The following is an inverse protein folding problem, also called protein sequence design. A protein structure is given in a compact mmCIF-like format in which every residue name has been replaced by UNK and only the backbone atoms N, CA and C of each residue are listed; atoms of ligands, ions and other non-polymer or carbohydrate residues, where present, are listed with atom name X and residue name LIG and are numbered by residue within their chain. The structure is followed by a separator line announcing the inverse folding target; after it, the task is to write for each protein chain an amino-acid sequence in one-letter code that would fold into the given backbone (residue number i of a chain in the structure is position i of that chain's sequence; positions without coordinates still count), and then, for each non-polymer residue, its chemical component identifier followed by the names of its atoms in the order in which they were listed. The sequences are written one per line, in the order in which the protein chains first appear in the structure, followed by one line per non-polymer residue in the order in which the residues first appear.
data_IF_288150943949
#
_entry.id   IF_288150943949
#
_cell.length_a   1.000
_cell.length_b   1.000
_cell.length_c   1.000
_cell.angle_alpha   90.00
_cell.angle_beta   90.00
_cell.angle_gamma   90.00
#
_symmetry.space_group_name_H-M   'P 1'
#
loop_
_entity.id
_entity.type
_entity.pdbx_description
1 polymer ?
#
# COMPACT_ATOMS: atom_id res chain seq x y z
N UNK A 1 -16.61 -13.06 0.76
CA UNK A 1 -15.27 -13.31 0.35
C UNK A 1 -14.33 -12.67 0.99
N UNK A 2 -12.95 -13.09 0.85
CA UNK A 2 -11.77 -12.76 1.65
C UNK A 2 -11.18 -11.59 0.50
N UNK A 3 -10.53 -10.56 0.92
CA UNK A 3 -9.85 -9.63 0.45
C UNK A 3 -8.16 -9.13 0.92
N UNK A 4 -7.57 -9.60 0.36
CA UNK A 4 -6.21 -9.81 0.51
C UNK A 4 -5.40 -8.08 -0.25
N UNK A 5 -4.72 -7.05 0.35
CA UNK A 5 -4.13 -6.43 -0.77
C UNK A 5 -2.80 -5.78 -0.12
N UNK A 6 -1.94 -6.71 -1.53
CA UNK A 6 -0.52 -6.63 -0.89
C UNK A 6 0.19 -5.32 -1.79
N UNK A 7 1.03 -4.53 -1.21
CA UNK A 7 1.62 -3.48 -1.75
C UNK A 7 2.97 -4.03 -2.20
N UNK A 8 3.50 -2.98 -3.19
CA UNK A 8 4.80 -4.06 -3.43
C UNK A 8 6.00 -2.51 -3.65
N UNK A 9 6.95 -2.16 -3.36
CA UNK A 9 7.97 -0.94 -3.97
C UNK A 9 8.71 -1.79 -4.76
N UNK A 10 8.71 -1.53 -6.24
CA UNK A 10 8.97 -2.22 -7.40
C UNK A 10 10.51 -1.22 -7.26
N UNK A 11 11.85 -2.61 -6.83
CA UNK A 11 12.97 -1.84 -7.71
C UNK A 11 13.42 -1.54 -8.54
N UNK A 12 13.53 -0.19 -9.08
CA UNK A 12 14.18 -0.37 -10.65
C UNK A 12 15.47 -0.45 -11.13
N UNK A 13 16.59 -0.86 -10.10
CA UNK A 13 17.69 -1.56 -10.49
C UNK A 13 17.69 -3.33 -10.79
N UNK A 14 16.04 -3.78 -10.26
CA UNK A 14 16.40 -5.02 -10.91
C UNK A 14 16.69 -5.28 -12.28
N UNK A 15 17.67 -6.05 -12.83
CA UNK A 15 17.79 -6.03 -14.50
C UNK A 15 17.06 -7.65 -14.34
N UNK A 16 16.47 -7.73 -15.15
CA UNK A 16 15.67 -9.17 -16.18
C UNK A 16 16.69 -9.92 -16.61
N UNK A 17 17.34 -9.00 -17.37
CA UNK A 17 18.59 -10.02 -18.11
C UNK A 17 19.87 -10.81 -17.65
N UNK A 18 20.29 -9.93 -16.47
CA UNK A 18 20.93 -10.87 -15.26
C UNK A 18 20.38 -11.76 -14.46
N UNK A 19 18.69 -11.68 -14.39
CA UNK A 19 18.36 -12.60 -13.57
C UNK A 19 18.07 -13.74 -15.03
N UNK A 20 17.39 -13.81 -16.04
CA UNK A 20 17.58 -14.81 -17.12
C UNK A 20 18.65 -15.27 -17.11
N UNK A 21 20.19 -14.73 -17.14
CA UNK A 21 21.43 -15.60 -17.86
C UNK A 21 21.73 -16.18 -16.45
N UNK A 22 21.64 -15.62 -15.19
CA UNK A 22 22.54 -16.06 -13.84
C UNK A 22 21.44 -16.91 -12.60
N UNK A 23 20.04 -16.47 -13.01
CA UNK A 23 19.55 -17.13 -11.76
C UNK A 23 17.92 -17.75 -12.55
N UNK A 24 17.94 -17.93 -13.69
CA UNK A 24 16.43 -18.61 -14.97
C UNK A 24 15.58 -17.72 -15.06
N UNK A 25 15.85 -16.53 -14.68
CA UNK A 25 14.73 -15.25 -14.66
C UNK A 25 13.92 -15.44 -13.47
N UNK A 26 14.61 -15.86 -12.30
CA UNK A 26 14.47 -15.16 -11.03
C UNK A 26 15.39 -14.55 -10.57
N UNK A 27 14.65 -13.91 -9.56
CA UNK A 27 15.40 -12.81 -8.26
C UNK A 27 16.14 -13.45 -7.77
N UNK A 28 17.60 -12.91 -7.62
CA UNK A 28 18.15 -13.26 -6.22
C UNK A 28 18.80 -12.43 -5.39
N UNK A 29 19.84 -12.30 -4.11
CA UNK A 29 20.24 -11.58 -3.24
C UNK A 29 20.62 -10.05 -3.66
N UNK A 30 21.65 -10.67 -4.85
CA UNK A 30 21.97 -9.08 -5.14
C UNK A 30 21.34 -8.79 -6.66
N UNK A 31 19.93 -9.17 -6.95
CA UNK A 31 19.30 -8.82 -8.47
C UNK A 31 17.65 -8.63 -7.61
N UNK A 32 17.43 -7.75 -5.92
CA UNK A 32 15.96 -8.45 -5.71
C UNK A 32 14.79 -7.57 -6.92
N UNK A 33 13.38 -8.03 -6.62
CA UNK A 33 12.26 -7.49 -7.70
C UNK A 33 11.63 -5.85 -6.79
N UNK A 34 11.38 -6.72 -5.65
CA UNK A 34 10.90 -5.58 -4.61
C UNK A 34 11.75 -5.23 -3.53
N UNK A 35 11.87 -3.58 -3.20
CA UNK A 35 12.32 -3.29 -2.21
C UNK A 35 12.05 -3.77 -0.95
N UNK A 36 10.68 -4.03 -0.67
CA UNK A 36 9.69 -4.27 0.24
C UNK A 36 7.80 -4.77 -0.14
N UNK A 37 7.89 -5.24 0.75
CA UNK A 37 6.31 -6.12 0.48
C UNK A 37 5.24 -5.53 1.74
N UNK A 38 4.21 -5.26 1.97
CA UNK A 38 3.12 -5.00 2.49
C UNK A 38 2.07 -5.62 2.52
N UNK A 39 1.86 -6.74 3.38
CA UNK A 39 0.34 -7.47 2.90
C UNK A 39 -0.64 -7.27 4.35
N UNK A 40 -2.13 -6.78 3.58
CA UNK A 40 -3.34 -7.02 4.58
C UNK A 40 -4.43 -7.31 4.16
N UNK A 41 -4.96 -8.13 5.42
CA UNK A 41 -6.27 -8.69 4.85
C UNK A 41 -7.25 -7.94 5.81
N UNK A 42 -8.49 -8.12 4.82
CA UNK A 42 -9.78 -7.19 5.40
C UNK A 42 -10.18 -9.05 6.38
N UNK A 43 -10.65 -8.74 8.11
CA UNK A 43 -10.30 -9.85 8.74
C UNK A 43 -12.01 -10.29 9.05
N UNK A 44 -12.78 -9.55 8.66
CA UNK A 44 -14.25 -9.60 7.91
C UNK A 44 -14.26 -10.79 6.80
N UNK A 45 -15.81 -11.08 5.93
CA UNK A 45 -15.86 -11.19 5.04
C UNK A 45 -16.57 -9.85 4.28
N UNK A 46 -16.00 -10.16 3.18
CA UNK A 46 -16.54 -8.62 2.63
C UNK A 46 -17.54 -9.04 1.68
N UNK A 47 -18.75 -8.36 1.66
CA UNK A 47 -19.82 -8.50 0.26
C UNK A 47 -19.56 -7.40 -0.79
N UNK A 48 -19.00 -6.29 -0.78
CA UNK A 48 -18.74 -5.81 -2.14
C UNK A 48 -17.30 -5.02 -1.82
N UNK A 49 -16.88 -5.01 -3.00
CA UNK A 49 -15.26 -4.74 -3.52
C UNK A 49 -15.51 -3.92 -4.35
N UNK A 50 -14.54 -2.38 -4.04
CA UNK A 50 -15.06 -1.76 -5.33
C UNK A 50 -13.61 -0.50 -5.24
N UNK A 51 -13.42 -0.24 -6.48
CA UNK A 51 -11.62 0.47 -6.32
C UNK A 51 -12.71 1.62 -6.95
N UNK A 52 -11.74 3.17 -6.19
CA UNK A 52 -11.89 4.06 -6.72
C UNK A 52 -10.89 4.69 -7.18
N UNK A 53 -10.65 5.02 -8.76
CA UNK A 53 -9.47 5.87 -8.71
C UNK A 53 -9.53 7.58 -9.59
N UNK A 54 -8.73 7.86 -9.04
CA UNK A 54 -8.78 9.36 -8.89
C UNK A 54 -9.57 10.03 -8.27
N UNK A 55 -10.06 9.91 -6.61
CA UNK A 55 -11.11 10.05 -5.84
C UNK A 55 -10.03 11.36 -4.49
N UNK A 56 -11.05 12.00 -3.78
CA UNK A 56 -10.56 12.33 -2.62
C UNK A 56 -10.69 11.06 -1.75
N UNK A 57 -9.38 10.99 -0.61
CA UNK A 57 -9.45 10.36 0.56
C UNK A 57 -9.42 10.96 2.06
N UNK A 58 -10.41 11.04 2.82
CA UNK A 58 -10.61 11.46 3.91
C UNK A 58 -10.07 11.05 4.82
N UNK A 59 -8.58 11.52 4.73
CA UNK A 59 -7.38 11.38 6.33
C UNK A 59 -8.28 12.32 7.78
N UNK A 60 -8.65 11.36 8.37
CA UNK A 60 -9.25 11.37 9.89
C UNK A 60 -8.91 11.03 10.96
N UNK A 61 -8.95 11.26 11.98
CA UNK A 61 -8.27 10.87 13.68
C UNK A 61 -8.36 11.75 14.29
N UNK A 62 -7.50 11.19 15.40
CA UNK A 62 -7.23 12.52 16.81
C UNK A 62 -5.55 12.66 16.87
N UNK A 63 -5.66 13.95 17.07
CA UNK A 63 -4.21 14.64 17.33
C UNK A 63 -4.54 14.95 18.55
N UNK A 64 -4.21 14.15 19.74
CA UNK A 64 -4.67 13.78 20.97
C UNK A 64 -6.25 13.83 21.21
N UNK A 65 -6.24 15.36 22.07
CA UNK A 65 -7.96 15.16 21.94
C UNK A 65 -8.82 16.05 20.68
N UNK A 66 -8.13 16.49 19.71
CA UNK A 66 -8.76 17.25 18.65
C UNK A 66 -8.77 16.45 17.56
N UNK A 67 -10.09 16.03 16.98
CA UNK A 67 -10.27 15.56 15.99
C UNK A 67 -9.64 16.27 14.83
N UNK A 68 -9.06 15.52 13.51
CA UNK A 68 -8.63 16.28 12.54
C UNK A 68 -9.34 15.67 10.90
N UNK A 69 -9.85 16.46 9.89
CA UNK A 69 -10.17 15.99 9.06
C UNK A 69 -9.35 16.54 7.91
N UNK A 70 -8.91 15.94 6.87
CA UNK A 70 -8.20 16.67 5.54
C UNK A 70 -8.51 15.42 4.73
N UNK A 71 -8.88 16.26 3.63
CA UNK A 71 -9.24 15.75 1.94
C UNK A 71 -7.80 15.08 1.12
N UNK A 72 -7.28 14.42 1.07
CA UNK A 72 -6.40 13.76 0.40
C UNK A 72 -6.68 14.10 -1.29
N UNK A 73 -6.44 14.81 -2.20
CA UNK A 73 -6.91 14.56 -3.82
C UNK A 73 -6.02 13.03 -4.79
N UNK A 74 -6.74 13.04 -6.04
CA UNK A 74 -5.61 12.23 -6.31
C UNK A 74 -5.18 10.54 -5.74
N UNK A 75 -5.87 10.23 -4.97
CA UNK A 75 -5.58 8.80 -4.69
C UNK A 75 -6.65 8.23 -5.35
N UNK A 76 -5.85 6.49 -5.23
CA UNK A 76 -7.00 5.51 -5.54
C UNK A 76 -7.44 4.79 -4.04
N UNK A 77 -8.46 4.44 -4.15
CA UNK A 77 -8.96 3.89 -2.79
C UNK A 77 -9.80 2.71 -3.61
N UNK A 78 -9.21 1.45 -2.17
CA UNK A 78 -10.01 0.13 -2.54
C UNK A 78 -10.80 0.04 -1.13
N UNK A 79 -12.28 0.19 -1.57
CA UNK A 79 -13.37 0.53 -0.60
C UNK A 79 -13.61 -1.18 -0.34
N UNK A 80 -13.61 -2.14 0.84
CA UNK A 80 -14.31 -3.09 1.26
C UNK A 80 -15.67 -2.92 2.56
N UNK A 81 -16.83 -3.24 1.77
CA UNK A 81 -18.45 -3.14 2.06
C UNK A 81 -18.05 -4.56 3.22
N UNK A 82 -18.53 -4.50 4.61
CA UNK A 82 -18.32 -6.29 5.23
C UNK A 82 -19.90 -6.54 5.09
N UNK A 83 -20.25 -7.71 5.17
CA UNK A 83 -21.27 -8.18 5.60
C UNK A 83 -22.08 -7.52 6.85
N UNK A 84 -21.48 -6.96 7.59
CA UNK A 84 -22.09 -6.26 8.89
C UNK A 84 -21.86 -4.84 8.60
N UNK A 85 -21.76 -4.50 7.54
CA UNK A 85 -22.25 -3.21 7.35
C UNK A 85 -21.01 -1.97 7.68
N UNK A 86 -19.41 -2.43 7.65
CA UNK A 86 -18.54 -2.25 7.99
C UNK A 86 -17.93 -1.39 6.85
N UNK A 87 -16.60 -0.75 6.29
CA UNK A 87 -16.42 0.06 5.71
C UNK A 87 -15.21 -0.17 5.79
N UNK A 88 -14.27 -0.88 5.23
CA UNK A 88 -13.02 -0.79 5.54
C UNK A 88 -12.07 0.08 3.99
N UNK A 89 -11.09 0.79 3.68
CA UNK A 89 -10.44 1.51 2.84
C UNK A 89 -9.09 1.49 3.28
N UNK A 90 -8.48 1.29 1.78
CA UNK A 90 -7.05 1.07 1.33
C UNK A 90 -7.08 2.30 0.45
N UNK A 91 -5.64 2.76 0.58
CA UNK A 91 -5.80 4.10 -0.07
C UNK A 91 -4.71 4.77 -0.39
N UNK A 92 -3.94 4.77 -1.86
CA UNK A 92 -2.74 5.45 -2.27
C UNK A 92 -2.71 6.12 -3.26
N UNK A 93 -1.89 7.08 -2.97
CA UNK A 93 -1.30 8.03 -4.01
C UNK A 93 -1.03 8.06 -5.25
N UNK A 94 -2.07 8.15 -6.84
CA UNK A 94 -1.65 7.43 -7.87
C UNK A 94 -0.21 7.92 -8.27
N UNK A 95 0.52 9.03 -7.63
CA UNK A 95 1.80 9.53 -8.11
C UNK A 95 2.50 8.30 -7.75
N UNK A 96 2.32 7.57 -6.63
CA UNK A 96 3.10 6.68 -5.83
C UNK A 96 3.17 5.12 -6.74
N UNK A 97 1.93 5.00 -7.44
CA UNK A 97 1.25 3.83 -7.99
C UNK A 97 2.02 3.73 -9.23
N UNK A 98 3.05 2.79 -10.00
CA UNK A 98 3.60 2.27 -11.16
C UNK A 98 2.06 1.50 -12.09
N UNK A 99 1.85 0.45 -11.28
CA UNK A 99 0.97 -0.47 -11.81
C UNK A 99 -0.11 -0.97 -10.56
N UNK A 100 -1.15 -1.50 -11.13
CA UNK A 100 -2.27 -2.18 -10.28
C UNK A 100 -2.91 -3.51 -10.74
N UNK A 101 -3.09 -4.48 -9.98
CA UNK A 101 -3.24 -5.77 -10.65
C UNK A 101 -4.49 -6.46 -9.82
N UNK A 102 -5.39 -6.87 -10.13
CA UNK A 102 -6.62 -7.53 -9.46
C UNK A 102 -6.41 -8.86 -10.12
N UNK A 103 -6.71 -9.98 -9.15
CA UNK A 103 -6.60 -11.39 -9.38
C UNK A 103 -8.22 -11.78 -8.57
N UNK A 104 -8.73 -12.66 -8.86
CA UNK A 104 -10.40 -13.24 -8.13
C UNK A 104 -9.74 -14.96 -8.55
N UNK A 105 -10.07 -15.46 -7.26
CA UNK A 105 -10.15 -16.94 -7.32
C UNK A 105 -11.35 -17.86 -7.46
N UNK A 106 -11.03 -18.90 -7.73
CA UNK A 106 -12.29 -19.42 -8.32
C UNK A 106 -13.49 -19.35 -7.18
N UNK A 107 -12.99 -19.53 -5.95
CA UNK A 107 -13.81 -19.02 -4.83
C UNK A 107 -14.49 -17.87 -5.05
N UNK A 108 -13.84 -16.97 -5.65
CA UNK A 108 -14.57 -15.31 -5.57
C UNK A 108 -13.85 -14.54 -4.82
N UNK A 109 -12.11 -15.14 -4.02
CA UNK A 109 -11.57 -14.03 -2.96
C UNK A 109 -10.58 -13.41 -3.93
N UNK A 110 -10.41 -11.89 -3.65
CA UNK A 110 -9.84 -10.87 -4.38
C UNK A 110 -9.16 -10.71 -3.56
N UNK A 111 -7.79 -10.99 -4.65
CA UNK A 111 -6.29 -10.58 -4.38
C UNK A 111 -5.93 -8.79 -5.06
N UNK A 112 -6.04 -8.07 -4.82
CA UNK A 112 -5.55 -6.48 -5.16
C UNK A 112 -4.08 -6.11 -5.03
N UNK A 113 -3.25 -6.05 -6.09
CA UNK A 113 -2.03 -5.62 -6.02
C UNK A 113 -1.93 -4.22 -6.15
N UNK A 114 -1.39 -3.32 -5.12
CA UNK A 114 -1.08 -1.90 -5.43
C UNK A 114 0.70 -2.33 -5.84
N UNK A 115 1.28 -1.85 -7.35
CA UNK A 115 3.25 -1.63 -7.61
C UNK A 115 3.42 -0.28 -7.41
N UNK A 116 4.12 0.21 -6.07
CA UNK A 116 5.02 1.43 -6.30
C UNK A 116 6.05 1.78 -6.95
N UNK A 117 6.26 2.80 -7.66
CA UNK A 117 7.90 3.28 -8.10
C UNK A 117 8.78 3.53 -6.83
N UNK A 118 9.71 3.01 -6.63
CA UNK A 118 10.73 3.11 -5.89
C UNK A 118 11.41 4.52 -5.69
N UNK A 119 11.86 5.15 -5.00
CA UNK A 119 12.64 6.45 -5.10
C UNK A 119 11.65 7.33 -4.87
N UNK A 120 10.15 7.17 -4.46
CA UNK A 120 9.39 8.24 -4.28
C UNK A 120 9.01 8.28 -2.63
N UNK A 121 9.56 9.48 -2.16
CA UNK A 121 9.02 9.71 -0.53
C UNK A 121 7.50 9.37 -0.21
N UNK A 122 7.21 8.85 0.30
CA UNK A 122 5.50 8.47 0.46
C UNK A 122 5.44 8.73 2.52
N UNK A 123 4.51 8.84 3.24
CA UNK A 123 3.58 8.32 4.22
C UNK A 123 2.63 7.58 4.68
N UNK A 124 3.00 6.77 5.75
CA UNK A 124 2.20 5.47 5.90
C UNK A 124 1.74 5.87 7.36
N UNK A 125 0.22 6.88 6.88
CA UNK A 125 -0.43 7.20 8.61
C UNK A 125 -1.04 6.03 8.96
N UNK A 126 -1.47 4.85 8.12
CA UNK A 126 -2.30 3.88 8.94
C UNK A 126 -1.74 2.98 7.77
N UNK A 127 -2.20 1.67 8.42
CA UNK A 127 -1.67 0.03 7.66
C UNK A 127 -2.92 0.20 6.23
N UNK A 128 -2.12 0.20 5.15
CA UNK A 128 -2.86 0.07 3.90
C UNK A 128 -2.97 1.85 3.35
N UNK A 129 -3.04 2.62 4.13
CA UNK A 129 -2.81 4.49 3.41
C UNK A 129 -1.48 5.17 3.60
N UNK A 130 -1.34 5.06 1.62
CA UNK A 130 0.53 5.44 1.36
C UNK A 130 -0.18 6.84 0.82
N UNK A 131 0.30 7.92 1.13
CA UNK A 131 -0.06 9.37 1.04
C UNK A 131 2.00 9.48 0.30
N UNK A 132 1.73 10.19 -0.63
CA UNK A 132 2.92 11.01 -1.24
C UNK A 132 3.42 12.24 -0.43
N UNK A 133 4.59 12.60 0.06
CA UNK A 133 5.09 13.57 1.41
C UNK A 133 4.52 14.74 0.65
N UNK A 134 4.65 14.97 -0.57
CA UNK A 134 3.97 15.99 -1.16
C UNK A 134 2.85 16.73 -1.37
N UNK A 135 2.30 15.33 -0.94
CA UNK A 135 0.27 15.52 -0.44
C UNK A 135 -0.05 15.38 1.02
N UNK A 136 1.08 15.14 1.31
CA UNK A 136 0.54 14.87 3.03
C UNK A 136 0.41 16.25 3.80
N UNK A 137 -1.07 16.45 4.57
CA UNK A 137 -1.36 17.79 5.08
C UNK A 137 0.33 18.53 6.37
N UNK A 138 0.71 19.57 5.97
CA UNK A 138 1.52 19.89 6.57
C UNK A 138 1.69 20.38 8.22
N UNK A 139 -0.19 20.26 8.57
CA UNK A 139 0.00 20.39 9.72
C UNK A 139 -0.57 19.18 10.56
N UNK A 140 -0.06 18.19 9.93
CA UNK A 140 0.08 16.59 10.67
C UNK A 140 2.04 16.29 11.40
N UNK A 141 2.11 15.83 11.95
CA UNK A 141 3.65 15.05 12.32
C UNK A 141 3.73 14.11 11.02
N UNK A 142 4.47 13.93 10.73
CA UNK A 142 4.98 12.68 9.91
C UNK A 142 5.29 11.55 11.11
N UNK A 143 4.76 10.66 10.94
CA UNK A 143 5.01 9.80 11.86
C UNK A 143 6.70 9.52 11.63
N UNK A 144 7.30 9.32 12.60
CA UNK A 144 8.60 9.30 12.74
C UNK A 144 8.72 7.59 11.53
N UNK A 145 9.49 7.14 10.85
CA UNK A 145 9.54 6.12 10.71
C UNK A 145 10.50 5.41 11.55
N UNK A 146 10.38 4.76 12.27
CA UNK A 146 10.74 3.49 13.21
C UNK A 146 11.64 2.93 12.84
N UNK A 147 12.69 4.11 13.30
CA UNK A 147 14.36 3.05 13.21
C UNK A 147 13.86 2.02 13.96
N UNK A 148 14.26 0.82 13.13
CA UNK A 148 13.89 -0.41 13.28
C UNK A 148 15.73 -0.40 14.36
N UNK A 149 15.75 -0.18 15.24
CA UNK A 149 17.06 0.05 16.07
C UNK A 149 17.67 -1.38 15.40
N UNK A 150 18.37 -1.17 15.05
CA UNK A 150 19.45 -2.88 14.94
C UNK A 150 19.87 -3.13 16.73
N UNK A 151 18.79 -3.97 16.81
CA UNK A 151 19.33 -4.52 18.19
C UNK A 151 20.99 -4.66 18.27
N UNK A 152 22.01 -4.35 18.66
CA UNK A 152 23.33 -4.77 18.98
C UNK A 152 23.65 -5.96 19.82
N UNK A 153 24.05 -6.43 19.22
CA UNK A 153 25.05 -7.46 20.21
C UNK A 153 24.38 -8.69 20.84
N UNK A 154 24.44 -9.60 20.55
CA UNK A 154 25.71 -10.94 20.98
C UNK A 154 25.72 -11.77 20.43
#
# INVERSE_FOLDING_TARGET
MHVTITIKEINSAFSQEYADRNHEGQESEENIKYNWEDELEVSEDVADFTIHNNTEYALEGMDGDKPFRFNIPGMCVCECKTAGGNISRFAVSRKLIRDTKKSVTKKGDVHFFFFLKDKHPHVNPFPGVYISKHDFPVELPVPEEEEISGDEEE
#
